data_IF_893056077309
#
_entry.id   IF_893056077309
#
_cell.length_a   1.000
_cell.length_b   1.000
_cell.length_c   1.000
_cell.angle_alpha   90.00
_cell.angle_beta   90.00
_cell.angle_gamma   90.00
#
_symmetry.space_group_name_H-M   'P 1'
#
loop_
_entity.id
_entity.type
_entity.pdbx_description
1 polymer ?
#
# COMPACT_ATOMS: atom_id res chain seq x y z
N UNK A 1 8.98 25.59 20.95
CA UNK A 1 8.65 24.61 19.54
C UNK A 1 10.22 24.52 19.04
N UNK A 2 10.67 23.02 19.22
CA UNK A 2 12.10 22.79 18.91
C UNK A 2 12.17 22.82 17.57
N UNK A 3 13.26 23.48 16.63
CA UNK A 3 13.30 23.70 15.16
C UNK A 3 13.76 22.51 14.50
N UNK A 4 13.33 21.88 13.57
CA UNK A 4 13.77 21.02 13.13
C UNK A 4 15.39 20.79 12.51
N UNK A 5 15.59 21.86 12.02
CA UNK A 5 17.16 22.32 11.82
C UNK A 5 18.13 22.27 13.07
N UNK A 6 17.68 22.60 14.09
CA UNK A 6 18.37 22.51 15.08
C UNK A 6 18.77 21.19 16.01
N UNK A 7 17.24 19.80 15.69
CA UNK A 7 17.64 18.58 16.16
C UNK A 7 18.93 18.01 15.34
N UNK A 8 18.80 18.07 14.04
CA UNK A 8 20.28 17.71 13.07
C UNK A 8 21.87 18.52 13.63
N UNK A 9 21.52 19.35 13.92
CA UNK A 9 22.78 20.28 14.42
C UNK A 9 23.47 19.29 15.87
N UNK A 10 22.27 18.98 16.41
CA UNK A 10 22.87 18.34 17.67
C UNK A 10 23.04 16.87 17.89
N UNK A 11 22.68 16.04 16.85
CA UNK A 11 23.05 14.71 16.48
C UNK A 11 24.39 14.77 16.36
N UNK A 12 25.05 15.49 15.42
CA UNK A 12 26.31 15.84 14.78
C UNK A 12 27.70 15.92 16.05
N UNK A 13 26.99 16.59 17.18
CA UNK A 13 28.53 16.34 17.99
C UNK A 13 28.53 15.59 19.00
N UNK A 14 27.87 14.40 18.85
CA UNK A 14 27.95 13.05 19.80
C UNK A 14 29.06 12.46 19.38
N UNK A 15 29.88 12.16 18.70
CA UNK A 15 30.69 11.35 17.31
C UNK A 15 31.86 12.47 17.61
N UNK A 16 32.69 13.14 18.50
CA UNK A 16 34.15 13.69 18.03
C UNK A 16 34.42 14.25 19.04
N UNK A 17 34.04 13.28 20.54
CA UNK A 17 34.93 13.61 21.65
C UNK A 17 35.02 12.28 22.48
N UNK A 18 36.16 11.71 22.20
CA UNK A 18 36.62 10.82 22.68
C UNK A 18 38.06 10.01 22.48
N UNK A 19 39.15 11.82 22.14
CA UNK A 19 40.49 10.99 21.93
C UNK A 19 41.17 11.38 23.37
N UNK A 20 41.24 10.13 24.26
CA UNK A 20 42.49 10.36 25.16
C UNK A 20 43.28 9.05 25.43
N UNK A 21 44.10 8.86 24.99
CA UNK A 21 45.27 7.95 25.35
C UNK A 21 45.40 7.39 26.44
N UNK A 22 44.80 6.13 25.95
CA UNK A 22 45.18 4.85 26.92
C UNK A 22 45.26 3.40 26.66
N UNK A 23 46.35 3.04 25.95
CA UNK A 23 46.71 1.49 25.87
C UNK A 23 45.50 0.34 24.85
N UNK A 24 45.85 0.30 23.66
CA UNK A 24 45.32 -0.54 22.72
C UNK A 24 45.10 -1.84 23.30
N UNK A 25 43.71 -2.80 23.73
CA UNK A 25 43.50 -3.96 23.18
C UNK A 25 42.42 -4.15 22.69
N UNK A 26 42.11 -3.98 20.92
CA UNK A 26 41.49 -3.97 20.30
C UNK A 26 40.24 -4.55 20.81
N UNK A 27 39.03 -3.72 20.99
CA UNK A 27 38.07 -4.39 21.06
C UNK A 27 37.25 -3.78 19.55
N UNK A 28 37.54 -4.56 18.74
CA UNK A 28 36.77 -5.00 17.21
C UNK A 28 35.31 -4.45 17.62
N UNK A 29 34.82 -3.63 18.02
CA UNK A 29 33.30 -3.34 18.22
C UNK A 29 32.81 -3.45 16.97
N UNK A 30 32.14 -4.61 16.78
CA UNK A 30 31.55 -4.80 15.22
C UNK A 30 30.12 -3.91 15.17
N UNK A 31 30.81 -2.80 14.21
CA UNK A 31 29.45 -1.80 13.90
C UNK A 31 28.60 -2.89 13.24
N UNK A 32 27.49 -2.83 13.82
CA UNK A 32 26.56 -3.78 13.29
C UNK A 32 26.49 -3.17 11.40
N UNK A 33 26.57 -3.89 10.75
CA UNK A 33 26.43 -3.29 9.13
C UNK A 33 24.79 -3.48 9.04
N UNK A 34 24.17 -2.71 9.06
CA UNK A 34 22.84 -2.47 8.72
C UNK A 34 22.85 -2.46 7.28
N UNK A 35 22.47 -3.55 7.07
CA UNK A 35 22.36 -4.25 5.77
C UNK A 35 21.21 -3.62 5.83
N UNK A 36 21.14 -2.65 4.84
CA UNK A 36 19.72 -1.77 4.46
C UNK A 36 19.04 -2.70 3.32
N UNK A 37 18.59 -3.67 3.57
CA UNK A 37 17.85 -4.31 2.86
C UNK A 37 16.42 -3.88 2.70
N UNK A 38 17.05 -2.89 1.01
CA UNK A 38 16.53 -2.21 -0.02
C UNK A 38 14.77 -2.65 0.50
N UNK A 39 13.90 -2.64 1.26
CA UNK A 39 12.52 -3.41 0.74
C UNK A 39 12.11 -3.00 -0.61
N UNK A 40 12.38 -3.29 -1.98
CA UNK A 40 11.46 -2.92 -2.75
C UNK A 40 10.16 -2.41 -2.56
N UNK A 41 10.08 -0.98 -2.69
CA UNK A 41 8.79 -0.30 -2.47
C UNK A 41 7.79 -1.05 -3.70
N UNK A 42 6.63 -1.71 -2.56
CA UNK A 42 5.40 -2.04 -3.67
C UNK A 42 4.51 -0.41 -4.00
N UNK A 43 4.68 -0.42 -5.20
CA UNK A 43 3.68 0.63 -5.99
C UNK A 43 2.15 -0.28 -6.00
N UNK A 44 1.07 0.55 -5.65
CA UNK A 44 -0.16 0.44 -5.56
C UNK A 44 -0.89 1.23 -6.92
N UNK A 45 -1.33 0.56 -7.45
CA UNK A 45 -2.62 1.35 -8.12
C UNK A 45 -4.22 1.29 -7.97
N UNK A 46 -5.47 2.62 -7.59
CA UNK A 46 -6.85 2.46 -7.68
C UNK A 46 -7.01 2.47 -9.43
N UNK A 47 -7.71 1.10 -9.39
CA UNK A 47 -8.38 0.74 -10.95
C UNK A 47 -9.59 1.91 -11.55
N UNK A 48 -9.84 3.00 -10.87
CA UNK A 48 -10.32 3.55 -10.98
C UNK A 48 -9.88 4.45 -11.52
N UNK A 49 -8.68 5.00 -11.83
CA UNK A 49 -7.83 6.03 -12.05
C UNK A 49 -7.72 5.76 -14.31
N UNK A 50 -8.04 4.07 -14.12
CA UNK A 50 -8.16 3.93 -15.63
C UNK A 50 -9.08 3.99 -16.15
N UNK A 51 -10.11 4.54 -15.50
CA UNK A 51 -11.86 4.58 -16.54
C UNK A 51 -12.22 3.54 -16.90
N UNK A 52 -12.51 3.58 -17.86
CA UNK A 52 -13.09 1.75 -18.95
C UNK A 52 -12.06 1.58 -19.85
N UNK A 53 -10.99 1.58 -19.57
CA UNK A 53 -9.30 1.05 -20.31
C UNK A 53 -9.66 -0.37 -19.50
N UNK A 54 -8.99 -0.68 -18.48
CA UNK A 54 -9.81 -1.83 -18.02
C UNK A 54 -9.94 -2.92 -18.08
N UNK A 55 -11.69 -2.12 -19.01
CA UNK A 55 -13.19 -3.12 -18.86
C UNK A 55 -13.04 -3.50 -20.81
N UNK A 56 -11.95 -3.15 -21.26
CA UNK A 56 -11.34 -3.41 -22.70
C UNK A 56 -11.20 -5.17 -23.02
N UNK A 57 -10.29 -5.03 -21.60
CA UNK A 57 -9.80 -6.50 -21.66
C UNK A 57 -8.63 -6.65 -20.37
N UNK A 58 -8.93 -7.28 -19.70
CA UNK A 58 -9.36 -6.96 -18.21
C UNK A 58 -7.67 -8.19 -17.70
N UNK A 59 -7.49 -9.12 -18.24
CA UNK A 59 -6.66 -9.43 -18.11
C UNK A 59 -5.39 -9.16 -19.32
N UNK A 60 -5.28 -8.48 -20.33
CA UNK A 60 -4.03 -7.54 -20.63
C UNK A 60 -4.15 -6.58 -20.39
N UNK A 61 -4.59 -5.84 -19.58
CA UNK A 61 -4.89 -4.51 -18.70
C UNK A 61 -3.74 -5.43 -17.31
N UNK A 62 -4.13 -5.89 -16.70
CA UNK A 62 -3.54 -6.46 -15.58
C UNK A 62 -2.15 -7.00 -15.63
N UNK A 63 -1.77 -7.60 -16.87
CA UNK A 63 -0.44 -7.85 -17.11
C UNK A 63 0.26 -6.57 -17.53
N UNK A 64 -0.37 -5.62 -18.57
CA UNK A 64 0.42 -4.17 -18.17
C UNK A 64 0.70 -3.71 -17.36
N UNK A 65 -0.16 -3.53 -16.27
CA UNK A 65 -0.22 -2.92 -15.01
C UNK A 65 1.11 -3.08 -14.18
N UNK A 66 1.21 -5.44 -14.11
CA UNK A 66 2.26 -5.76 -13.91
C UNK A 66 4.01 -5.16 -14.36
N UNK A 67 3.92 -5.21 -15.80
CA UNK A 67 4.80 -4.56 -16.56
C UNK A 67 5.58 -2.86 -16.44
N UNK A 68 4.50 -2.18 -15.92
CA UNK A 68 4.23 -0.95 -16.00
C UNK A 68 5.25 -0.82 -14.15
N UNK A 69 5.35 -2.44 -13.55
CA UNK A 69 5.99 -2.22 -12.32
C UNK A 69 4.96 -2.14 -10.57
N UNK A 70 3.46 -1.79 -11.33
CA UNK A 70 2.52 -2.13 -9.82
C UNK A 70 2.26 -3.54 -9.31
N UNK A 71 2.18 -3.06 -7.97
CA UNK A 71 2.51 -4.82 -7.35
C UNK A 71 1.21 -4.70 -7.18
N UNK A 72 0.61 -3.80 -6.24
CA UNK A 72 -0.80 -3.83 -5.49
C UNK A 72 -1.75 -2.79 -6.75
N UNK A 73 -3.30 -3.97 -6.22
CA UNK A 73 -4.41 -3.18 -6.51
C UNK A 73 -5.27 -2.48 -5.36
N UNK A 74 -6.13 -1.28 -5.54
CA UNK A 74 -6.55 -1.05 -5.20
C UNK A 74 -8.36 -0.88 -5.89
N UNK A 75 -9.18 -1.85 -5.54
CA UNK A 75 -10.68 -2.03 -6.58
C UNK A 75 -11.38 -0.56 -6.30
N UNK A 76 -12.22 -0.20 -7.56
CA UNK A 76 -13.03 0.55 -7.53
C UNK A 76 -14.75 0.20 -8.43
N UNK A 77 -15.52 0.58 -8.36
CA UNK A 77 -16.48 -0.32 -8.94
C UNK A 77 -17.29 -1.44 -8.83
N UNK A 78 -17.35 -1.78 -7.47
CA UNK A 78 -18.08 -3.04 -7.07
C UNK A 78 -19.79 -2.27 -7.37
N UNK A 79 -20.37 -3.53 -7.75
CA UNK A 79 -21.64 -3.71 -7.36
C UNK A 79 -21.79 -5.19 -7.50
N UNK A 80 -22.57 -5.69 -7.02
CA UNK A 80 -23.41 -6.84 -6.44
C UNK A 80 -22.68 -8.00 -6.67
N UNK A 81 -21.30 -7.68 -6.45
CA UNK A 81 -20.60 -9.18 -6.47
C UNK A 81 -19.47 -8.91 -7.70
N UNK A 82 -19.54 -7.68 -8.14
CA UNK A 82 -18.88 -7.50 -9.74
C UNK A 82 -18.00 -6.53 -9.51
N UNK A 83 -17.19 -6.44 -10.17
CA UNK A 83 -15.92 -5.46 -10.32
C UNK A 83 -15.89 -5.20 -11.77
N UNK A 84 -16.52 -4.13 -11.99
CA UNK A 84 -16.23 -3.46 -13.80
C UNK A 84 -16.85 -4.59 -14.60
N UNK A 85 -17.89 -5.11 -13.85
CA UNK A 85 -19.16 -6.05 -15.11
C UNK A 85 -18.37 -7.67 -14.52
N UNK A 86 -17.37 -8.14 -14.35
CA UNK A 86 -16.28 -9.07 -14.10
C UNK A 86 -17.02 -9.62 -12.58
N UNK A 87 -17.47 -10.95 -12.49
CA UNK A 87 -17.24 -11.17 -11.30
C UNK A 87 -16.54 -11.10 -10.27
N UNK A 88 -16.44 -10.80 -8.91
CA UNK A 88 -15.32 -10.13 -8.39
C UNK A 88 -14.48 -11.31 -7.64
N UNK A 89 -14.47 -12.94 -7.58
CA UNK A 89 -13.73 -13.71 -7.35
C UNK A 89 -13.08 -14.12 -9.17
N UNK A 90 -13.26 -13.71 -10.32
CA UNK A 90 -12.88 -14.30 -11.33
C UNK A 90 -12.09 -12.77 -11.65
N UNK A 91 -12.13 -11.56 -11.42
CA UNK A 91 -11.39 -10.55 -11.33
C UNK A 91 -10.14 -10.75 -10.09
N UNK A 92 -10.38 -11.50 -8.99
CA UNK A 92 -9.16 -11.57 -7.98
C UNK A 92 -8.42 -12.55 -8.48
N UNK A 93 -8.64 -13.65 -9.36
CA UNK A 93 -8.05 -14.70 -9.76
C UNK A 93 -7.24 -14.02 -10.90
N UNK A 94 -7.73 -13.06 -11.94
CA UNK A 94 -7.09 -12.51 -13.11
C UNK A 94 -5.91 -11.69 -12.61
N UNK A 95 -6.07 -10.89 -11.02
CA UNK A 95 -5.39 -10.35 -10.88
C UNK A 95 -4.04 -10.76 -10.57
N UNK A 96 -4.17 -12.21 -9.70
CA UNK A 96 -3.43 -12.80 -8.81
C UNK A 96 -1.95 -13.58 -10.50
N UNK A 97 -3.53 -14.03 -11.14
CA UNK A 97 -2.14 -14.64 -12.29
C UNK A 97 -1.37 -13.67 -13.40
N UNK A 98 -1.52 -12.29 -13.07
CA UNK A 98 -0.71 -11.29 -13.30
C UNK A 98 0.69 -11.09 -12.52
N UNK A 99 0.16 -11.53 -11.21
CA UNK A 99 0.91 -11.38 -10.29
C UNK A 99 1.07 -10.20 -9.28
N UNK A 100 -0.49 -9.27 -9.52
CA UNK A 100 -0.84 -8.33 -8.46
C UNK A 100 -1.62 -8.62 -7.36
N UNK A 101 -1.54 -8.19 -6.09
CA UNK A 101 -2.23 -8.57 -5.25
C UNK A 101 -3.33 -7.17 -4.85
N UNK A 102 -4.35 -7.56 -5.19
CA UNK A 102 -6.00 -6.63 -4.15
C UNK A 102 -5.31 -6.28 -2.56
N UNK A 103 -5.36 -5.23 -2.18
CA UNK A 103 -5.27 -4.89 -1.08
C UNK A 103 -6.41 -3.68 -0.35
N UNK A 104 -7.29 -3.47 -0.93
CA UNK A 104 -8.49 -2.52 -0.56
C UNK A 104 -9.41 -2.65 -1.60
N UNK A 105 -10.31 -2.27 -1.17
CA UNK A 105 -11.57 -2.07 -2.51
C UNK A 105 -12.41 -0.33 -1.97
N UNK A 106 -12.38 0.40 -2.86
CA UNK A 106 -13.24 1.29 -2.60
C UNK A 106 -14.73 1.27 -2.86
N UNK A 107 -15.67 1.33 -1.93
CA UNK A 107 -16.81 1.11 -2.03
C UNK A 107 -17.84 1.96 -1.61
N UNK A 108 -19.10 2.66 -2.42
CA UNK A 108 -19.77 3.16 -1.32
C UNK A 108 -21.01 2.23 -0.87
N UNK A 109 -21.91 2.81 0.08
CA UNK A 109 -23.31 2.13 0.38
C UNK A 109 -23.94 2.78 -0.39
N UNK A 110 -25.27 2.24 -0.32
CA UNK A 110 -26.35 2.12 -1.49
C UNK A 110 -27.20 3.69 -1.04
N UNK A 111 -27.22 4.55 -0.14
CA UNK A 111 -27.35 5.23 -0.03
C UNK A 111 -26.64 6.17 0.94
N UNK A 112 -26.40 7.00 0.55
CA UNK A 112 -25.01 8.44 0.79
C UNK A 112 -25.73 8.70 2.12
N UNK A 113 -26.54 8.69 2.68
CA UNK A 113 -26.95 9.31 4.25
C UNK A 113 -27.17 8.46 5.30
N UNK A 114 -26.58 8.13 6.48
CA UNK A 114 -26.64 7.39 7.48
C UNK A 114 -27.65 7.89 8.44
N UNK A 115 -28.79 7.58 8.64
CA UNK A 115 -29.87 7.77 9.09
C UNK A 115 -30.74 6.68 10.07
N UNK A 116 -31.63 6.66 11.31
CA UNK A 116 -31.90 5.68 11.83
C UNK A 116 -32.91 4.61 10.38
N UNK A 117 -33.05 5.14 9.82
CA UNK A 117 -34.54 4.27 8.30
C UNK A 117 -33.74 3.58 7.89
N UNK A 118 -32.26 4.32 7.04
CA UNK A 118 -30.63 4.07 6.72
C UNK A 118 -30.55 2.79 7.01
N UNK A 119 -30.37 2.72 8.51
CA UNK A 119 -29.30 2.69 9.18
C UNK A 119 -28.78 0.68 8.42
N UNK A 120 -30.34 -0.01 8.89
CA UNK A 120 -30.41 -1.45 8.76
C UNK A 120 -29.95 -1.90 7.75
N UNK A 121 -30.50 -0.88 5.90
CA UNK A 121 -30.28 -1.27 4.94
C UNK A 121 -28.60 -1.00 4.71
N UNK A 122 -27.52 0.33 5.00
CA UNK A 122 -26.31 0.36 5.20
C UNK A 122 -25.55 -1.20 5.54
N UNK A 123 -25.93 -1.45 7.01
CA UNK A 123 -25.45 -2.64 7.83
C UNK A 123 -25.83 -3.99 6.97
N UNK A 124 -26.52 -4.37 6.16
CA UNK A 124 -27.04 -5.26 5.57
C UNK A 124 -26.14 -5.13 4.40
N UNK A 125 -25.90 -4.53 3.54
CA UNK A 125 -25.02 -3.98 2.19
C UNK A 125 -23.12 -4.22 3.23
N UNK A 126 -22.82 -3.96 3.93
CA UNK A 126 -21.69 -4.16 4.65
C UNK A 126 -20.98 -5.61 4.51
N UNK A 127 -22.05 -5.80 5.17
CA UNK A 127 -22.18 -7.65 5.95
C UNK A 127 -21.83 -8.10 4.53
N UNK A 128 -23.05 -8.05 3.94
CA UNK A 128 -22.85 -9.15 2.40
C UNK A 128 -21.39 -8.36 1.60
N UNK A 129 -21.16 -7.86 1.32
CA UNK A 129 -19.71 -6.59 0.82
C UNK A 129 -18.67 -7.10 1.35
N UNK A 130 -18.49 -7.52 3.01
CA UNK A 130 -16.90 -7.93 3.49
C UNK A 130 -16.65 -9.21 3.43
#
# INVERSE_FOLDING_TARGET
MVNRRNFLKSASFLTLGGLVAGKAEALQAATPVRTETTAKKSIGLQIYSLGGELTKDVPAGMKQLKQMGYSTLELAGYNNGKINGVDMMEFKKMAEDAGLKITSSHVNPPTGEYTPDTRNTIMEYWKKTA
#
